data_IF_831472876765
#
_entry.id   IF_831472876765
#
_cell.length_a   1.000
_cell.length_b   1.000
_cell.length_c   1.000
_cell.angle_alpha   90.00
_cell.angle_beta   90.00
_cell.angle_gamma   90.00
#
_symmetry.space_group_name_H-M   'P 1'
#
loop_
_entity.id
_entity.type
_entity.pdbx_description
1 polymer ?
#
# COMPACT_ATOMS: atom_id res chain seq x y z
N UNK A 1 1.12 43.17 -1.39
CA UNK A 1 1.29 42.22 -1.90
C UNK A 1 -0.45 42.69 -2.41
N UNK A 2 -0.49 42.82 -3.51
CA UNK A 2 -2.74 43.02 -4.12
C UNK A 2 -2.80 41.36 -4.02
N UNK A 3 -4.06 41.47 -3.26
CA UNK A 3 -4.80 39.82 -3.18
C UNK A 3 -4.90 39.01 -4.85
N UNK A 4 -4.74 39.70 -5.59
CA UNK A 4 -4.84 39.16 -7.15
C UNK A 4 -3.58 38.71 -7.66
N UNK A 5 -2.28 39.03 -6.80
CA UNK A 5 -1.44 38.29 -7.36
C UNK A 5 -1.32 36.99 -6.55
N UNK A 6 -2.00 36.83 -5.41
CA UNK A 6 -2.16 35.26 -4.50
C UNK A 6 -3.01 34.78 -5.78
N UNK A 7 -3.40 34.81 -6.20
CA UNK A 7 -4.73 34.04 -7.01
C UNK A 7 -4.50 34.04 -8.49
N UNK A 8 -2.62 33.97 -9.02
CA UNK A 8 -2.74 33.81 -10.40
C UNK A 8 -3.05 32.36 -10.89
N UNK A 9 -3.80 32.65 -12.45
CA UNK A 9 -4.61 31.28 -12.68
C UNK A 9 -3.38 29.68 -12.90
N UNK A 10 -1.94 30.62 -13.15
CA UNK A 10 -1.20 29.24 -13.33
C UNK A 10 -0.65 28.54 -11.78
N UNK A 11 -0.76 29.00 -10.90
CA UNK A 11 -0.78 28.51 -9.74
C UNK A 11 -1.61 27.43 -9.43
N UNK A 12 -3.38 27.49 -9.44
CA UNK A 12 -4.11 27.12 -9.54
C UNK A 12 -4.02 25.89 -10.45
N UNK A 13 -3.73 26.31 -11.82
CA UNK A 13 -3.57 24.91 -12.99
C UNK A 13 -2.81 23.81 -12.60
N UNK A 14 -1.24 24.57 -11.55
CA UNK A 14 -0.18 23.35 -10.94
C UNK A 14 -1.09 22.75 -9.81
N UNK A 15 -1.92 23.70 -8.69
CA UNK A 15 -2.29 22.94 -8.08
C UNK A 15 -3.70 21.86 -8.17
N UNK A 16 -3.83 22.27 -8.65
CA UNK A 16 -5.15 21.16 -9.50
C UNK A 16 -4.56 19.66 -10.37
N UNK A 17 -3.52 20.09 -11.01
CA UNK A 17 -2.88 19.39 -11.60
C UNK A 17 -2.23 18.22 -10.43
N UNK A 18 -1.95 18.37 -9.75
CA UNK A 18 -1.53 17.35 -8.29
C UNK A 18 -2.40 16.97 -7.74
N UNK A 19 -3.57 17.94 -7.25
CA UNK A 19 -4.55 17.95 -6.31
C UNK A 19 -5.35 16.34 -6.76
N UNK A 20 -5.98 17.06 -7.92
CA UNK A 20 -6.64 15.63 -8.56
C UNK A 20 -6.26 14.64 -8.64
N UNK A 21 -5.38 13.96 -9.39
CA UNK A 21 -4.81 13.09 -8.96
C UNK A 21 -4.43 12.32 -8.03
N UNK A 22 -3.88 12.69 -6.96
CA UNK A 22 -3.70 12.18 -5.68
C UNK A 22 -4.92 12.28 -4.70
N UNK A 23 -5.97 13.11 -5.17
CA UNK A 23 -7.30 13.08 -4.76
C UNK A 23 -8.16 11.64 -5.13
N UNK A 24 -7.92 10.90 -6.62
CA UNK A 24 -9.02 10.22 -6.79
C UNK A 24 -7.73 9.21 -6.47
N UNK A 25 -6.71 8.83 -6.66
CA UNK A 25 -5.78 7.96 -5.64
C UNK A 25 -5.99 7.59 -4.74
N UNK A 26 -6.30 8.35 -3.91
CA UNK A 26 -6.79 8.22 -1.92
C UNK A 26 -8.38 7.98 -2.44
N UNK A 27 -9.05 8.70 -2.76
CA UNK A 27 -10.54 7.82 -2.99
C UNK A 27 -10.67 6.03 -3.65
N UNK A 28 -9.84 6.16 -4.68
CA UNK A 28 -10.08 4.50 -5.17
C UNK A 28 -9.24 3.90 -4.35
N UNK A 29 -8.23 4.23 -3.40
CA UNK A 29 -7.33 3.21 -2.60
C UNK A 29 -8.78 3.01 -1.27
N UNK A 30 -9.24 4.00 -0.68
CA UNK A 30 -9.64 3.86 0.30
C UNK A 30 -11.35 3.13 -0.30
N UNK A 31 -11.85 3.16 -1.41
CA UNK A 31 -12.67 2.03 -1.66
C UNK A 31 -12.82 0.76 -2.05
N UNK A 32 -11.30 0.54 -2.35
CA UNK A 32 -10.79 -1.10 -1.87
C UNK A 32 -11.10 -1.66 -1.04
N UNK A 33 -10.91 -1.55 0.20
CA UNK A 33 -10.81 -1.88 1.52
C UNK A 33 -11.76 -2.08 1.63
N UNK A 34 -13.62 -1.43 1.57
CA UNK A 34 -14.86 -1.89 1.47
C UNK A 34 -15.04 -2.84 0.24
N UNK A 35 -14.56 -2.72 -0.70
CA UNK A 35 -15.31 -4.14 -1.71
C UNK A 35 -14.54 -5.05 -1.46
N UNK A 36 -13.19 -5.34 -0.99
CA UNK A 36 -12.47 -6.42 -0.87
C UNK A 36 -13.37 -7.00 0.61
N UNK A 37 -13.79 -6.29 1.34
CA UNK A 37 -14.49 -7.09 2.69
C UNK A 37 -15.86 -7.39 1.92
N UNK A 38 -16.50 -7.48 0.90
CA UNK A 38 -17.75 -7.75 0.42
C UNK A 38 -18.16 -8.93 -0.09
N UNK A 39 -16.46 -8.98 -0.42
CA UNK A 39 -16.44 -10.33 -1.15
C UNK A 39 -15.78 -11.63 0.06
N UNK A 40 -14.86 -10.77 0.88
CA UNK A 40 -14.88 -11.57 2.71
C UNK A 40 -16.26 -11.96 2.91
N UNK A 41 -17.27 -10.80 3.36
CA UNK A 41 -18.47 -11.17 3.67
C UNK A 41 -19.26 -12.30 3.01
N UNK A 42 -19.09 -12.74 2.08
CA UNK A 42 -19.84 -13.82 1.40
C UNK A 42 -18.92 -15.40 1.36
N UNK A 43 -17.59 -15.41 2.00
CA UNK A 43 -17.25 -16.16 2.65
C UNK A 43 -18.19 -17.25 3.63
N UNK A 44 -17.43 -18.66 3.18
CA UNK A 44 -17.92 -20.11 4.85
C UNK A 44 -18.04 -19.40 5.83
N UNK A 45 -16.69 -18.86 6.43
CA UNK A 45 -16.78 -17.78 7.49
C UNK A 45 -16.42 -16.46 7.49
N UNK A 46 -16.92 -15.81 7.38
CA UNK A 46 -16.90 -14.51 7.27
C UNK A 46 -15.96 -13.40 8.09
N UNK A 47 -16.24 -14.01 9.69
CA UNK A 47 -15.90 -13.17 10.88
C UNK A 47 -14.30 -13.65 10.58
N UNK A 48 -13.81 -14.88 9.99
CA UNK A 48 -12.55 -15.47 10.34
C UNK A 48 -12.29 -14.59 9.23
N UNK A 49 -12.67 -14.69 7.94
CA UNK A 49 -11.73 -14.10 6.62
C UNK A 49 -11.56 -12.50 6.89
N UNK A 50 -12.51 -11.68 7.37
CA UNK A 50 -12.47 -10.47 8.12
C UNK A 50 -11.38 -10.22 9.01
N UNK A 51 -11.12 -11.01 9.92
CA UNK A 51 -10.38 -10.28 10.85
C UNK A 51 -8.97 -10.88 10.45
N UNK A 52 -8.73 -12.30 10.10
CA UNK A 52 -7.89 -12.70 9.14
C UNK A 52 -6.67 -11.69 8.24
N UNK A 53 -7.87 -10.86 7.55
CA UNK A 53 -6.94 -9.84 6.55
C UNK A 53 -6.49 -8.54 7.21
N UNK A 54 -7.47 -8.15 8.18
CA UNK A 54 -7.26 -7.21 9.64
C UNK A 54 -6.28 -7.42 9.90
N UNK A 55 -5.94 -8.07 10.74
CA UNK A 55 -4.67 -8.65 11.36
C UNK A 55 -3.23 -9.01 10.38
N UNK A 56 -3.41 -9.50 9.37
CA UNK A 56 -2.29 -9.72 8.10
C UNK A 56 -1.90 -7.94 8.03
N UNK A 57 -2.77 -7.39 7.50
CA UNK A 57 -2.62 -6.09 6.84
C UNK A 57 -2.20 -5.04 7.63
N UNK A 58 -2.22 -5.43 9.25
CA UNK A 58 -1.69 -4.48 9.95
C UNK A 58 -0.24 -5.11 10.47
N UNK A 59 0.18 -6.33 10.17
CA UNK A 59 1.44 -6.08 10.32
C UNK A 59 2.02 -5.75 9.52
N UNK A 60 1.63 -6.17 8.14
CA UNK A 60 2.03 -5.94 6.82
C UNK A 60 2.16 -4.22 7.12
N UNK A 61 1.41 -3.35 7.20
CA UNK A 61 1.73 -2.09 7.35
C UNK A 61 2.78 -1.18 8.40
N UNK A 62 2.72 -2.05 9.65
CA UNK A 62 3.38 -1.97 10.47
C UNK A 62 4.99 -2.22 10.15
N UNK A 63 5.41 -2.71 9.20
CA UNK A 63 6.71 -3.42 8.66
C UNK A 63 6.86 -2.50 7.53
N UNK A 64 5.65 -2.15 6.74
CA UNK A 64 6.04 -0.90 5.48
C UNK A 64 5.99 0.44 6.16
N UNK A 65 5.77 0.73 7.77
CA UNK A 65 6.11 2.25 8.10
C UNK A 65 6.72 2.97 7.04
N UNK A 66 7.56 2.77 7.34
CA UNK A 66 9.00 3.90 6.06
C UNK A 66 8.38 4.41 4.55
N UNK A 67 7.10 3.84 4.13
CA UNK A 67 6.54 3.96 2.65
C UNK A 67 5.92 5.31 3.01
N UNK A 68 4.95 5.59 3.95
CA UNK A 68 4.75 6.77 5.03
C UNK A 68 5.32 7.82 4.59
N UNK A 69 7.06 8.08 4.31
CA UNK A 69 7.47 9.20 4.59
C UNK A 69 8.78 8.97 3.16
N UNK A 70 8.42 7.70 2.45
CA UNK A 70 9.46 7.62 1.12
C UNK A 70 8.82 8.65 -0.02
N UNK A 71 7.58 9.20 -0.03
CA UNK A 71 7.27 9.95 -1.37
C UNK A 71 7.83 11.97 -0.45
N UNK A 72 7.74 11.78 0.26
CA UNK A 72 8.05 13.40 1.27
C UNK A 72 9.96 13.57 0.67
N UNK A 73 10.14 12.39 1.33
CA UNK A 73 11.51 12.25 1.24
C UNK A 73 12.36 12.53 -0.42
N UNK A 74 11.71 11.82 -1.39
CA UNK A 74 11.22 11.72 -2.55
C UNK A 74 11.44 12.99 -3.46
N UNK A 75 9.87 13.61 -2.79
CA UNK A 75 10.00 14.94 -3.86
C UNK A 75 11.08 16.06 -3.34
N UNK A 76 11.39 16.15 -1.91
CA UNK A 76 12.32 17.15 -1.36
C UNK A 76 13.92 16.30 -2.16
N UNK A 77 14.41 15.49 -2.24
CA UNK A 77 15.29 15.27 -2.41
C UNK A 77 15.75 15.21 -4.19
N UNK A 78 14.72 15.00 -5.01
CA UNK A 78 14.69 14.14 -6.02
C UNK A 78 15.66 15.10 -7.12
N UNK A 79 15.38 16.64 -6.93
CA UNK A 79 15.41 17.28 -7.23
C UNK A 79 17.23 18.68 -7.28
N UNK A 80 17.20 18.39 -6.12
CA UNK A 80 18.57 18.74 -5.54
C UNK A 80 20.06 17.58 -5.07
N UNK A 81 19.71 16.53 -5.40
CA UNK A 81 20.52 15.51 -5.49
C UNK A 81 20.37 14.38 -6.82
N UNK A 82 21.61 13.20 -6.69
CA UNK A 82 21.76 12.41 -7.69
C UNK A 82 20.98 11.41 -7.77
N UNK A 83 19.72 11.75 -8.92
CA UNK A 83 18.96 10.47 -8.77
C UNK A 83 19.12 9.38 -8.68
N UNK A 84 20.44 8.70 -9.55
CA UNK A 84 20.91 7.44 -8.91
C UNK A 84 21.13 6.75 -7.09
N UNK A 85 21.66 7.66 -6.80
CA UNK A 85 21.63 8.05 -5.16
C UNK A 85 19.81 7.60 -4.64
N UNK A 86 18.95 8.92 -5.07
CA UNK A 86 18.12 8.47 -4.48
C UNK A 86 17.24 7.23 -4.65
N UNK A 87 17.88 6.91 -5.80
CA UNK A 87 16.78 5.44 -6.65
C UNK A 87 17.31 4.37 -5.78
N UNK A 88 19.03 4.15 -5.46
CA UNK A 88 19.42 3.43 -4.74
C UNK A 88 19.29 3.49 -3.21
N UNK A 89 19.16 4.82 -2.56
CA UNK A 89 18.60 4.45 -1.15
C UNK A 89 17.36 4.03 -1.26
N UNK A 90 16.40 4.49 -1.72
CA UNK A 90 15.26 3.65 -1.48
C UNK A 90 14.97 2.36 -1.98
N UNK A 91 15.42 1.86 -2.77
CA UNK A 91 15.98 0.36 -3.29
C UNK A 91 16.30 -0.36 -1.98
N UNK A 92 17.28 0.33 -1.33
CA UNK A 92 18.21 -0.26 -0.22
C UNK A 92 16.88 -0.39 1.09
N UNK A 93 16.18 0.58 0.88
CA UNK A 93 14.92 1.01 2.31
C UNK A 93 14.18 -0.33 2.05
N UNK A 94 13.67 -0.42 0.65
CA UNK A 94 12.44 -1.69 0.67
C UNK A 94 12.78 -3.00 0.49
N UNK A 95 14.62 -3.08 0.22
CA UNK A 95 15.15 -4.40 0.74
C UNK A 95 15.08 -4.46 2.29
N UNK A 96 15.64 -3.55 3.23
CA UNK A 96 15.37 -3.59 4.65
C UNK A 96 14.01 -3.96 4.79
N UNK A 97 13.35 -3.28 4.51
CA UNK A 97 12.12 -3.95 4.52
C UNK A 97 11.27 -5.36 4.51
N UNK A 98 11.88 -5.80 3.48
CA UNK A 98 11.69 -6.83 2.63
C UNK A 98 12.27 -8.02 3.75
N UNK A 99 13.38 -7.61 4.17
CA UNK A 99 14.65 -8.82 5.12
C UNK A 99 13.30 -8.76 6.47
N UNK A 100 13.35 -7.54 6.77
CA UNK A 100 11.91 -7.43 8.13
C UNK A 100 11.21 -8.21 8.19
N UNK A 101 10.59 -7.95 6.60
CA UNK A 101 9.55 -9.22 6.53
C UNK A 101 9.29 -10.29 6.63
N UNK A 102 10.53 -11.20 5.93
CA UNK A 102 11.16 -12.53 5.85
C UNK A 102 11.14 -12.77 7.71
N UNK A 103 12.15 -12.07 8.48
CA UNK A 103 12.68 -12.65 9.40
C UNK A 103 11.15 -12.42 10.24
N UNK A 104 10.64 -11.28 10.29
CA UNK A 104 9.00 -11.30 11.35
C UNK A 104 8.04 -12.94 10.72
N UNK A 105 8.20 -13.00 9.94
CA UNK A 105 6.91 -13.78 9.08
C UNK A 105 7.59 -15.10 9.18
N UNK A 106 8.65 -15.52 9.12
CA UNK A 106 9.47 -16.94 9.03
C UNK A 106 10.20 -17.45 9.85
N UNK A 107 10.53 -16.62 11.13
CA UNK A 107 11.06 -16.82 12.26
C UNK A 107 9.93 -17.49 13.77
N UNK A 108 10.48 -17.87 14.78
CA UNK A 108 9.31 -17.83 15.82
C UNK A 108 8.93 -16.44 16.33
N UNK A 109 9.07 -15.55 16.21
CA UNK A 109 8.69 -13.83 16.27
C UNK A 109 7.11 -13.42 15.59
N UNK A 110 6.76 -14.47 14.87
CA UNK A 110 5.78 -14.32 14.16
C UNK A 110 4.56 -15.19 15.58
N UNK A 111 5.05 -16.11 16.53
CA UNK A 111 4.27 -16.56 17.31
C UNK A 111 4.40 -15.35 18.74
N UNK A 112 5.47 -14.60 19.10
CA UNK A 112 5.27 -13.60 19.61
C UNK A 112 4.25 -12.88 19.62
N UNK A 113 4.51 -12.01 17.76
CA UNK A 113 3.46 -11.06 17.19
C UNK A 113 1.67 -11.54 17.65
N UNK A 114 1.48 -12.80 16.89
CA UNK A 114 0.39 -13.42 16.97
C UNK A 114 -0.43 -13.64 18.32
N UNK A 115 0.55 -14.30 19.33
CA UNK A 115 -0.20 -14.80 20.45
C UNK A 115 -0.08 -14.17 21.53
N UNK A 116 1.19 -12.85 21.89
CA UNK A 116 1.48 -11.99 22.45
C UNK A 116 0.09 -10.55 22.18
N UNK A 117 0.64 -9.90 21.59
CA UNK A 117 0.09 -9.06 20.38
C UNK A 117 -1.45 -9.12 19.94
N UNK A 118 -1.89 -9.60 19.32
CA UNK A 118 -2.66 -9.90 18.73
C UNK A 118 -3.74 -10.83 19.54
N UNK A 119 -3.39 -11.77 20.37
CA UNK A 119 -3.99 -12.41 20.96
C UNK A 119 -4.62 -14.15 19.99
N UNK A 120 -4.07 -13.69 19.09
CA UNK A 120 -4.49 -14.81 18.31
C UNK A 120 -4.39 -16.30 18.55
N UNK A 121 -5.17 -17.43 18.52
CA UNK A 121 -5.32 -18.89 18.82
C UNK A 121 -5.82 -19.82 17.35
N UNK A 122 -5.77 -20.93 17.77
CA UNK A 122 -6.39 -21.83 17.26
C UNK A 122 -6.42 -21.71 15.14
N UNK A 123 -7.54 -22.00 14.37
CA UNK A 123 -7.92 -21.88 13.49
C UNK A 123 -7.48 -20.52 12.76
N UNK A 124 -7.89 -19.27 13.30
CA UNK A 124 -7.38 -18.36 13.12
C UNK A 124 -6.02 -17.71 12.82
N UNK A 125 -5.01 -18.40 13.97
CA UNK A 125 -3.55 -18.27 13.83
C UNK A 125 -3.22 -18.78 12.65
N UNK A 126 -3.19 -19.99 12.50
CA UNK A 126 -2.79 -20.68 11.26
C UNK A 126 -3.41 -19.72 9.88
N UNK A 127 -4.48 -19.54 10.06
CA UNK A 127 -5.04 -18.24 8.88
C UNK A 127 -4.02 -17.08 8.42
N UNK A 128 -3.74 -16.49 9.38
CA UNK A 128 -3.43 -15.56 9.38
C UNK A 128 -2.05 -15.90 9.55
N UNK A 129 -1.18 -16.11 9.87
CA UNK A 129 0.00 -17.17 8.79
C UNK A 129 0.30 -17.49 7.73
N UNK A 130 -0.73 -17.97 7.28
CA UNK A 130 -0.64 -18.39 5.71
C UNK A 130 -0.79 -17.22 5.08
N UNK A 131 -1.77 -16.19 5.67
CA UNK A 131 -1.91 -14.90 4.96
C UNK A 131 -0.88 -13.97 4.94
N UNK A 132 -0.14 -14.36 5.69
CA UNK A 132 1.48 -13.11 5.94
C UNK A 132 2.34 -13.74 4.84
N UNK A 133 2.33 -15.26 5.05
CA UNK A 133 3.68 -15.94 3.87
C UNK A 133 2.95 -15.77 2.46
N UNK A 134 2.18 -15.37 2.24
CA UNK A 134 1.41 -15.64 0.71
C UNK A 134 1.84 -13.92 0.76
N UNK A 135 1.82 -12.78 1.65
CA UNK A 135 1.34 -11.72 1.36
C UNK A 135 3.01 -10.69 1.86
N UNK A 136 4.19 -11.54 2.54
CA UNK A 136 5.74 -10.66 2.78
C UNK A 136 6.07 -9.74 1.85
N UNK A 137 5.91 -9.81 0.55
CA UNK A 137 6.61 -9.13 -0.46
C UNK A 137 5.47 -7.55 -0.70
N UNK A 138 4.30 -7.51 0.17
CA UNK A 138 3.87 -6.36 0.47
C UNK A 138 4.96 -4.88 0.64
N UNK A 139 5.33 -5.05 2.04
CA UNK A 139 5.63 -3.94 2.56
C UNK A 139 6.78 -3.17 1.52
N UNK A 140 7.96 -4.32 0.62
CA UNK A 140 8.77 -3.75 -0.41
C UNK A 140 7.54 -3.05 -1.61
N UNK A 141 7.12 -3.64 -1.93
CA UNK A 141 5.99 -3.06 -3.31
C UNK A 141 5.90 -1.77 -2.73
N UNK A 142 5.36 -1.48 -1.57
CA UNK A 142 4.45 -0.67 -1.24
C UNK A 142 5.64 0.74 -0.88
N UNK A 143 6.91 0.51 -0.55
CA UNK A 143 7.83 1.56 -0.40
C UNK A 143 8.18 1.98 -2.10
N UNK A 144 8.27 0.74 -2.99
CA UNK A 144 8.58 1.06 -4.52
C UNK A 144 7.29 1.97 -4.81
N UNK A 145 6.40 1.82 -4.75
CA UNK A 145 4.59 1.87 -4.99
C UNK A 145 5.22 3.81 -4.49
N UNK A 146 5.23 4.22 -3.41
CA UNK A 146 5.29 5.88 -2.70
C UNK A 146 6.47 6.08 -3.45
N UNK A 147 7.64 5.83 -3.94
CA UNK A 147 8.79 6.16 -4.72
C UNK A 147 8.12 6.43 -6.10
N UNK A 148 7.68 5.53 -6.98
CA UNK A 148 7.35 6.15 -7.87
C UNK A 148 6.21 7.12 -8.65
N UNK A 149 5.29 7.02 -7.35
CA UNK A 149 4.64 8.11 -7.08
C UNK A 149 5.03 9.51 -7.06
N UNK A 150 6.51 9.68 -6.39
CA UNK A 150 6.67 10.95 -6.00
C UNK A 150 7.27 11.39 -6.91
N UNK A 151 8.24 10.39 -8.07
CA UNK A 151 8.56 10.71 -9.32
C UNK A 151 7.66 11.44 -10.06
N UNK A 152 7.00 10.63 -10.36
CA UNK A 152 5.56 11.63 -11.04
C UNK A 152 5.14 12.29 -10.51
N UNK A 153 4.91 13.02 -9.50
CA UNK A 153 4.58 14.29 -9.29
C UNK A 153 6.06 15.13 -9.54
N UNK A 154 7.00 15.03 -9.16
CA UNK A 154 7.98 15.51 -9.53
C UNK A 154 7.92 15.87 -10.73
N UNK A 155 8.36 15.02 -11.70
CA UNK A 155 8.31 15.04 -13.57
C UNK A 155 7.01 15.61 -14.29
N UNK A 156 5.77 16.23 -13.27
CA UNK A 156 5.12 16.92 -13.71
C UNK A 156 3.83 16.16 -14.72
N UNK A 157 3.80 14.90 -14.11
CA UNK A 157 3.39 13.82 -14.90
C UNK A 157 2.41 12.79 -13.68
N UNK A 158 1.79 13.47 -12.88
CA UNK A 158 1.11 13.22 -11.86
C UNK A 158 -0.37 12.34 -12.42
N UNK A 159 -0.46 12.70 -13.74
CA UNK A 159 -1.62 11.47 -14.42
C UNK A 159 -1.50 10.00 -14.89
N UNK A 160 0.19 9.88 -14.54
CA UNK A 160 0.30 8.38 -14.58
C UNK A 160 0.14 7.85 -12.85
N UNK A 161 -0.08 8.38 -11.81
CA UNK A 161 -0.76 8.13 -9.72
C UNK A 161 -2.15 7.18 -10.36
N UNK A 162 -2.76 7.78 -11.05
CA UNK A 162 -4.46 8.00 -11.25
C UNK A 162 -4.79 6.47 -11.93
N UNK A 163 -4.18 6.69 -13.41
CA UNK A 163 -3.90 5.44 -14.31
C UNK A 163 -3.80 4.34 -13.33
N UNK A 164 -2.35 4.29 -12.64
CA UNK A 164 -1.75 3.58 -11.99
C UNK A 164 -2.91 2.65 -11.04
N UNK A 165 -3.17 3.77 -10.52
CA UNK A 165 -4.10 2.92 -9.31
C UNK A 165 -5.46 2.61 -9.74
N UNK A 166 -6.10 3.46 -10.93
CA UNK A 166 -7.27 3.02 -11.76
C UNK A 166 -7.07 1.25 -11.90
N UNK A 167 -5.99 1.09 -12.76
CA UNK A 167 -5.14 -0.45 -13.26
C UNK A 167 -5.65 -1.05 -12.33
N UNK A 168 -4.72 -0.78 -10.60
CA UNK A 168 -4.60 -1.75 -9.70
C UNK A 168 -6.10 -2.18 -9.03
N UNK A 169 -6.61 -1.09 -9.16
CA UNK A 169 -8.29 -1.56 -8.46
C UNK A 169 -9.00 -2.07 -9.49
N UNK A 170 -9.01 -2.35 -10.33
CA UNK A 170 -10.10 -3.06 -11.81
C UNK A 170 -9.35 -4.46 -11.46
N UNK A 171 -7.66 -4.50 -11.59
CA UNK A 171 -7.17 -5.76 -11.16
C UNK A 171 -7.24 -6.57 -10.01
N UNK A 172 -7.79 -5.71 -8.72
CA UNK A 172 -8.09 -6.46 -7.44
C UNK A 172 -9.25 -7.29 -7.60
N UNK A 173 -10.24 -6.38 -8.17
CA UNK A 173 -12.05 -6.48 -8.59
C UNK A 173 -11.53 -7.95 -9.02
N UNK A 174 -11.15 -7.75 -10.59
CA UNK A 174 -11.60 -8.84 -11.38
C UNK A 174 -10.66 -10.35 -10.78
N UNK A 175 -9.56 -9.85 -9.98
CA UNK A 175 -8.52 -11.05 -8.87
C UNK A 175 -9.87 -11.57 -7.88
N UNK A 176 -10.46 -11.34 -7.37
CA UNK A 176 -11.39 -11.40 -6.17
C UNK A 176 -12.12 -11.91 -6.61
N UNK A 177 -12.83 -11.27 -7.87
CA UNK A 177 -13.89 -11.72 -8.50
C UNK A 177 -14.09 -13.38 -8.74
N UNK A 178 -12.84 -13.47 -9.36
CA UNK A 178 -11.92 -15.06 -10.27
C UNK A 178 -12.13 -15.99 -9.07
N UNK A 179 -11.84 -15.33 -7.95
CA UNK A 179 -10.86 -16.40 -6.60
C UNK A 179 -12.43 -16.74 -6.15
N UNK A 180 -13.72 -15.56 -6.41
CA UNK A 180 -14.70 -16.30 -5.39
C UNK A 180 -15.73 -16.91 -6.59
N UNK A 181 -15.31 -16.79 -7.97
CA UNK A 181 -16.45 -17.96 -8.93
C UNK A 181 -16.04 -18.88 -9.09
N UNK A 182 -14.39 -19.20 -8.53
CA UNK A 182 -14.25 -20.24 -8.59
C UNK A 182 -13.93 -21.78 -7.05
N UNK A 183 -15.09 -20.83 -6.78
CA UNK A 183 -14.82 -21.59 -4.93
C UNK A 183 -13.48 -22.21 -4.18
N UNK A 184 -12.67 -21.23 -4.59
CA UNK A 184 -11.21 -21.47 -4.09
C UNK A 184 -11.43 -21.55 -2.41
N UNK A 185 -12.56 -21.75 -1.99
CA UNK A 185 -12.64 -21.86 -0.23
C UNK A 185 -13.48 -23.43 0.36
N UNK A 186 -13.44 -24.00 -0.95
CA UNK A 186 -14.12 -25.32 -0.53
C UNK A 186 -12.95 -26.31 -0.25
#
# INVERSE_FOLDING_TARGET
MKFSELFSDRFYLVALSILIPTSINLSITQFLTPILNSFMVRSTNPELSISVFSISMSILFLISLPHLRVQHLTIVYYKNYSKMKIHFFIFLLAIICLIISIFVIFSPAVNFVLDTIFGTSGEMRINVENALRISFFIPFLLILKMHFYAISIVSSKSNYIWIGTISGFIFSILFASILYFLNFEK
#
